data_IF_025152991646
#
_entry.id   IF_025152991646
#
_cell.length_a   1.000
_cell.length_b   1.000
_cell.length_c   1.000
_cell.angle_alpha   90.00
_cell.angle_beta   90.00
_cell.angle_gamma   90.00
#
_symmetry.space_group_name_H-M   'P 1'
#
loop_
_entity.id
_entity.type
_entity.pdbx_description
1 polymer ?
#
# COMPACT_ATOMS: atom_id res chain seq x y z
N UNK A 1 10.48 3.74 -3.53
CA UNK A 1 9.44 5.15 -3.98
C UNK A 1 8.69 5.47 -5.58
N UNK A 2 9.60 5.12 -6.23
CA UNK A 2 9.19 4.98 -7.50
C UNK A 2 7.66 4.62 -8.09
N UNK A 3 7.44 3.56 -7.49
CA UNK A 3 6.05 3.09 -7.31
C UNK A 3 4.62 3.91 -7.16
N UNK A 4 4.86 4.24 -6.09
CA UNK A 4 3.58 5.22 -5.48
C UNK A 4 3.59 6.45 -6.24
N UNK A 5 4.19 6.70 -6.97
CA UNK A 5 4.84 8.15 -7.82
C UNK A 5 4.53 8.19 -8.84
N UNK A 6 4.42 6.52 -9.25
CA UNK A 6 3.77 6.38 -11.17
C UNK A 6 2.74 6.39 -11.43
N UNK A 7 1.41 6.56 -10.73
CA UNK A 7 0.32 6.87 -11.50
C UNK A 7 -0.71 5.72 -11.72
N UNK A 8 0.00 4.40 -11.42
CA UNK A 8 -0.14 3.32 -11.81
C UNK A 8 -1.09 2.81 -10.73
N UNK A 9 -2.07 2.57 -10.47
CA UNK A 9 -2.92 1.91 -9.63
C UNK A 9 -2.19 0.44 -9.45
N UNK A 10 -2.08 -0.22 -10.03
CA UNK A 10 -1.49 -1.44 -9.76
C UNK A 10 -0.43 -1.63 -9.09
N UNK A 11 0.92 -1.10 -9.50
CA UNK A 11 2.02 -0.63 -8.54
C UNK A 11 1.82 -0.25 -7.19
N UNK A 12 0.86 1.17 -6.96
CA UNK A 12 0.51 1.26 -5.58
C UNK A 12 -0.20 -0.09 -5.08
N UNK A 13 -1.16 -0.57 -5.30
CA UNK A 13 -2.27 -1.50 -5.00
C UNK A 13 -0.79 -2.76 -4.42
N UNK A 14 0.29 -2.56 -5.07
CA UNK A 14 1.03 -3.77 -4.84
C UNK A 14 1.49 -3.42 -3.44
N UNK A 15 2.12 -1.93 -3.36
CA UNK A 15 3.27 -1.67 -2.05
C UNK A 15 1.96 -1.96 -1.06
N UNK A 16 0.84 -1.02 -1.39
CA UNK A 16 -0.49 -1.66 -0.27
C UNK A 16 -0.53 -2.50 0.42
N UNK A 17 -0.63 -3.96 -0.39
CA UNK A 17 -0.64 -4.91 0.20
C UNK A 17 0.31 -5.38 0.92
N UNK A 18 1.71 -5.60 -0.35
CA UNK A 18 2.78 -5.48 0.59
C UNK A 18 2.94 -5.33 1.76
N UNK A 19 3.14 -4.08 2.26
CA UNK A 19 2.61 -3.59 3.14
C UNK A 19 1.56 -4.05 4.25
N UNK A 20 0.85 -4.07 4.16
CA UNK A 20 -0.78 -4.17 5.12
C UNK A 20 -0.49 -5.80 6.27
N UNK A 21 -0.28 -5.06 7.21
CA UNK A 21 -0.45 -6.18 8.41
C UNK A 21 -1.12 -6.09 9.21
N UNK A 22 -1.37 -7.22 9.70
CA UNK A 22 -2.68 -7.92 10.64
C UNK A 22 -2.39 -7.14 11.94
N UNK A 23 -3.40 -7.22 13.00
CA UNK A 23 -2.94 -6.89 14.27
C UNK A 23 -1.81 -8.23 15.05
N UNK A 24 -2.07 -9.57 14.45
CA UNK A 24 -1.39 -10.61 14.73
C UNK A 24 0.13 -11.06 14.57
N UNK A 25 0.46 -9.72 13.22
CA UNK A 25 1.77 -10.17 12.58
C UNK A 25 2.97 -8.77 14.10
N UNK A 26 4.15 -9.05 13.67
CA UNK A 26 4.84 -7.81 14.12
C UNK A 26 4.65 -6.49 13.73
N UNK A 27 5.21 -5.51 14.76
CA UNK A 27 4.07 -3.73 14.29
C UNK A 27 5.58 -3.66 13.10
N UNK A 28 5.03 -2.81 12.09
CA UNK A 28 5.67 -2.32 11.16
C UNK A 28 7.21 -1.23 11.22
N UNK A 29 8.36 -1.13 10.86
CA UNK A 29 9.42 0.05 11.20
C UNK A 29 8.47 1.42 11.07
N UNK A 30 8.95 2.41 11.02
CA UNK A 30 8.83 3.71 11.11
C UNK A 30 8.60 3.85 9.70
N UNK A 31 9.71 3.55 9.01
CA UNK A 31 9.64 3.91 7.56
C UNK A 31 8.31 2.78 6.08
N UNK A 32 8.10 1.56 7.19
CA UNK A 32 7.62 0.53 6.09
C UNK A 32 6.01 1.37 6.64
N UNK A 33 5.88 1.90 7.56
CA UNK A 33 4.43 2.74 8.12
C UNK A 33 4.17 3.70 7.33
N UNK A 34 5.40 4.59 6.52
CA UNK A 34 5.41 6.00 6.07
C UNK A 34 4.95 5.42 4.65
N UNK A 35 5.42 4.73 4.13
CA UNK A 35 5.33 4.21 2.99
C UNK A 35 4.14 3.40 2.79
N UNK A 36 3.79 2.71 3.68
CA UNK A 36 1.66 2.18 3.51
C UNK A 36 0.86 3.23 3.93
N UNK A 37 0.88 4.37 4.50
CA UNK A 37 0.27 5.33 4.77
C UNK A 37 0.05 6.29 3.61
N UNK A 38 1.53 6.51 2.52
CA UNK A 38 1.52 7.20 1.77
C UNK A 38 0.86 6.57 0.67
N UNK A 39 0.74 5.16 0.23
CA UNK A 39 0.09 4.46 -0.76
C UNK A 39 -1.17 4.21 -0.46
N UNK A 40 -1.61 4.21 0.67
CA UNK A 40 -3.25 4.06 0.68
C UNK A 40 -4.05 5.30 0.92
N UNK A 41 -3.31 6.38 1.00
CA UNK A 41 -3.61 7.32 0.72
C UNK A 41 -3.35 7.75 -0.69
N UNK A 42 -3.07 7.47 -1.72
CA UNK A 42 -2.89 8.03 -3.41
C UNK A 42 -3.83 7.07 -3.45
N UNK A 43 -4.08 5.49 -2.97
CA UNK A 43 -4.52 4.77 -3.86
C UNK A 43 -6.79 5.08 -3.17
N UNK A 44 -6.69 5.40 -2.11
CA UNK A 44 -8.22 5.94 -1.82
C UNK A 44 -8.53 6.94 -2.38
N UNK A 45 -7.65 7.86 -2.83
CA UNK A 45 -7.70 9.32 -3.40
C UNK A 45 -8.49 9.06 -5.32
N UNK A 46 -7.26 7.78 -5.82
CA UNK A 46 -7.64 7.34 -7.07
C UNK A 46 -9.05 6.45 -7.16
N UNK A 47 -9.21 5.32 -6.63
CA UNK A 47 -10.79 4.72 -6.10
C UNK A 47 -11.26 5.61 -6.18
N UNK A 48 -12.02 6.47 -5.10
CA UNK A 48 -12.59 7.68 -4.56
C UNK A 48 -12.92 8.93 -6.13
N UNK A 49 -11.79 8.97 -6.75
CA UNK A 49 -12.13 9.37 -8.03
C UNK A 49 -13.12 8.73 -9.22
N UNK A 50 -12.59 7.72 -8.98
CA UNK A 50 -13.50 6.49 -10.11
C UNK A 50 -14.79 6.31 -9.93
N UNK A 51 -15.14 5.82 -8.06
CA UNK A 51 -15.89 5.35 -7.63
C UNK A 51 -17.33 6.50 -7.59
N UNK A 52 -16.81 7.85 -7.28
CA UNK A 52 -17.64 9.48 -7.57
C UNK A 52 -18.24 8.86 -6.02
N UNK A 53 -17.23 8.35 -4.97
CA UNK A 53 -17.15 8.38 -3.53
C UNK A 53 -16.12 9.31 -2.89
N UNK A 54 -16.83 9.29 -1.58
CA UNK A 54 -15.39 10.27 -1.08
C UNK A 54 -14.45 9.42 -0.61
N UNK A 55 -12.94 10.05 -0.43
CA UNK A 55 -11.69 9.48 0.45
C UNK A 55 -11.97 8.14 1.68
N UNK A 56 -13.00 8.88 2.69
CA UNK A 56 -13.26 7.82 3.58
C UNK A 56 -13.65 6.80 2.98
N UNK A 57 -15.05 6.49 1.87
CA UNK A 57 -15.78 5.62 1.85
C UNK A 57 -14.63 4.51 1.28
N UNK A 58 -13.70 5.02 0.51
CA UNK A 58 -12.53 4.25 -0.50
C UNK A 58 -11.40 3.66 0.54
N UNK A 59 -11.20 4.57 1.69
CA UNK A 59 -10.33 4.15 2.50
C UNK A 59 -10.95 2.78 3.09
N UNK A 60 -12.30 2.87 3.54
CA UNK A 60 -12.99 1.79 4.31
C UNK A 60 -13.08 0.38 2.65
N UNK A 61 -13.24 0.68 1.91
CA UNK A 61 -13.39 -0.13 1.14
C UNK A 61 -12.02 -1.09 0.57
N UNK A 62 -11.23 -0.61 0.76
CA UNK A 62 -9.69 -0.91 0.58
C UNK A 62 -9.71 -1.55 1.70
N UNK A 63 -9.56 -1.39 3.28
CA UNK A 63 -9.68 -2.18 4.36
C UNK A 63 -10.33 -3.32 4.10
N UNK A 64 -11.94 -3.53 3.55
CA UNK A 64 -12.46 -4.31 3.18
C UNK A 64 -11.83 -5.57 2.62
N UNK A 65 -11.12 -4.86 1.46
CA UNK A 65 -10.54 -5.86 0.61
C UNK A 65 -9.30 -6.57 1.06
N UNK A 66 -8.60 -5.93 1.89
CA UNK A 66 -6.96 -6.32 2.11
C UNK A 66 -7.45 -7.21 3.56
N UNK A 67 -8.86 -7.44 4.04
CA UNK A 67 -8.94 -8.46 5.22
C UNK A 67 -9.31 -9.28 4.34
N UNK A 68 -9.74 -9.20 3.06
CA UNK A 68 -10.52 -10.67 2.42
C UNK A 68 -9.67 -11.76 1.57
N UNK A 69 -7.80 -10.94 1.48
CA UNK A 69 -6.96 -11.09 0.89
C UNK A 69 -6.66 -12.55 1.77
N UNK A 70 -5.82 -13.80 0.68
CA UNK A 70 -4.75 -14.72 1.38
C UNK A 70 -3.76 -14.24 2.37
N UNK A 71 -4.00 -14.18 3.64
CA UNK A 71 -2.95 -13.66 4.46
C UNK A 71 -1.36 -14.80 4.32
N UNK A 72 -1.16 -14.21 2.97
CA UNK A 72 0.25 -14.99 2.71
C UNK A 72 1.37 -14.21 3.77
N UNK A 73 1.16 -15.07 5.35
CA UNK A 73 2.94 -14.60 5.57
C UNK A 73 4.01 -14.94 5.07
N UNK A 74 4.75 -14.33 4.13
CA UNK A 74 6.21 -14.76 3.48
C UNK A 74 6.64 -13.53 3.66
N UNK A 75 8.19 -12.97 3.95
CA UNK A 75 8.66 -11.74 4.10
C UNK A 75 9.31 -11.42 2.44
N UNK A 76 8.89 -10.37 2.50
CA UNK A 76 9.56 -9.92 1.00
C UNK A 76 10.96 -9.38 1.41
N UNK A 77 12.01 -10.14 0.90
CA UNK A 77 13.35 -10.20 0.80
C UNK A 77 13.49 -8.62 0.15
N UNK A 78 14.34 -7.78 1.02
CA UNK A 78 14.91 -6.38 0.67
C UNK A 78 15.28 -6.52 -0.82
N UNK A 79 14.67 -6.13 -2.05
CA UNK A 79 15.49 -6.07 -3.28
C UNK A 79 15.10 -4.26 -3.01
N UNK A 80 16.58 -3.89 -2.67
CA UNK A 80 17.44 -2.86 -2.14
C UNK A 80 18.28 -2.84 -3.08
N UNK A 81 17.80 -2.27 -4.27
CA UNK A 81 18.74 -2.70 -5.61
C UNK A 81 18.70 -1.25 -6.57
N UNK A 82 19.14 -0.08 -6.03
CA UNK A 82 20.27 0.75 -6.84
C UNK A 82 19.29 1.74 -7.11
N UNK A 83 19.70 2.75 -6.60
CA UNK A 83 20.54 4.28 -7.65
C UNK A 83 21.28 5.49 -6.35
N UNK A 84 22.74 4.57 -6.24
CA UNK A 84 23.97 5.78 -6.09
C UNK A 84 24.42 6.08 -7.74
N UNK A 85 24.87 7.12 -7.51
CA UNK A 85 26.11 7.75 -8.56
C UNK A 85 25.11 9.10 -9.87
N UNK A 86 24.36 10.00 -9.61
CA UNK A 86 25.06 10.45 -10.65
C UNK A 86 25.43 12.35 -9.95
#
# INVERSE_FOLDING_TARGET
DAKINSGDLISIAEVVRDLYRAENQPEQSYSERQLYEAALDRMAREIAAVNKMSETEAVRLDETNLNKGPKRGKAIEEDDSQDEAA
#
